data_IF_477859075294
#
_entry.id   IF_477859075294
#
_cell.length_a   1.000
_cell.length_b   1.000
_cell.length_c   1.000
_cell.angle_alpha   90.00
_cell.angle_beta   90.00
_cell.angle_gamma   90.00
#
_symmetry.space_group_name_H-M   'P 1'
#
loop_
_entity.id
_entity.type
_entity.pdbx_description
1 polymer ?
#
# COMPACT_ATOMS: atom_id res chain seq x y z
N UNK A 1 -8.80 30.76 33.28
CA UNK A 1 -9.61 31.34 32.02
C UNK A 1 -7.52 32.08 32.20
N UNK A 2 -6.63 31.27 31.63
CA UNK A 2 -5.55 32.09 31.20
C UNK A 2 -4.92 32.90 30.00
N UNK A 3 -6.29 32.95 29.22
CA UNK A 3 -5.67 33.56 27.85
C UNK A 3 -6.60 34.57 27.16
N UNK A 4 -7.74 34.77 28.07
CA UNK A 4 -8.64 36.26 27.33
C UNK A 4 -8.22 37.32 27.24
N UNK A 5 -7.98 38.24 26.49
CA UNK A 5 -7.38 39.83 26.29
C UNK A 5 -5.83 39.74 26.61
N UNK A 6 -5.26 38.80 26.50
CA UNK A 6 -3.48 39.08 26.77
C UNK A 6 -2.73 38.75 25.50
N UNK A 7 -1.82 39.42 25.62
CA UNK A 7 -0.91 39.36 24.90
C UNK A 7 -0.41 38.06 24.83
N UNK A 8 -0.43 36.84 23.14
CA UNK A 8 0.37 35.96 23.45
C UNK A 8 1.29 35.83 21.90
N UNK A 9 1.93 34.83 21.76
CA UNK A 9 2.96 34.48 20.83
C UNK A 9 2.22 33.01 20.02
N UNK A 10 2.20 32.93 19.41
CA UNK A 10 1.41 31.73 18.42
C UNK A 10 2.26 31.24 17.61
N UNK A 11 2.95 30.18 17.41
CA UNK A 11 3.84 29.23 16.44
C UNK A 11 2.62 28.28 15.52
N UNK A 12 2.80 28.64 14.63
CA UNK A 12 1.39 28.02 13.43
C UNK A 12 2.39 26.54 12.89
N UNK A 13 1.91 25.30 13.57
CA UNK A 13 2.88 24.47 12.50
C UNK A 13 1.76 23.69 11.50
N UNK A 14 0.48 23.82 11.84
CA UNK A 14 -0.59 23.22 10.80
C UNK A 14 -2.03 24.60 10.63
N UNK A 15 -2.97 24.03 9.64
CA UNK A 15 -4.18 24.30 9.67
C UNK A 15 -5.25 23.15 9.41
N UNK A 16 -5.72 22.88 10.45
CA UNK A 16 -7.49 21.73 9.76
C UNK A 16 -8.28 22.78 8.73
N UNK A 17 -8.78 21.80 8.19
CA UNK A 17 -9.96 21.88 6.97
C UNK A 17 -11.11 22.70 6.94
N UNK A 18 -11.14 23.18 8.65
CA UNK A 18 -12.24 24.26 8.79
C UNK A 18 -11.40 26.01 9.17
N UNK A 19 -10.55 25.50 8.61
CA UNK A 19 -9.46 27.26 8.84
C UNK A 19 -8.91 27.31 10.39
N UNK A 20 -8.92 26.42 11.31
CA UNK A 20 -8.05 26.90 12.20
C UNK A 20 -6.67 26.04 12.35
N UNK A 21 -6.09 27.33 12.73
CA UNK A 21 -4.70 27.15 12.98
C UNK A 21 -4.15 26.26 14.44
N UNK A 22 -3.45 24.94 13.68
CA UNK A 22 -2.67 24.12 14.90
C UNK A 22 -1.22 24.75 15.37
N UNK A 23 -1.35 24.52 16.69
CA UNK A 23 -0.01 25.14 16.80
C UNK A 23 0.44 25.44 18.27
N UNK A 24 1.48 26.15 18.83
CA UNK A 24 1.69 26.22 19.83
C UNK A 24 1.48 27.49 20.02
N UNK A 25 0.87 27.87 21.59
CA UNK A 25 0.41 29.20 21.96
C UNK A 25 1.49 29.50 23.49
N UNK A 26 1.88 30.10 23.29
CA UNK A 26 2.84 30.73 24.55
C UNK A 26 2.17 32.22 25.12
N UNK A 27 2.22 32.40 26.39
CA UNK A 27 1.59 33.18 26.91
C UNK A 27 2.86 34.07 28.31
N UNK A 28 3.52 34.99 28.32
CA UNK A 28 4.55 34.96 29.05
C UNK A 28 5.51 34.50 28.86
N UNK A 29 5.93 33.65 28.11
CA UNK A 29 6.99 32.60 27.63
C UNK A 29 6.54 30.79 28.49
N UNK A 30 5.75 31.06 28.95
CA UNK A 30 4.69 29.81 29.19
C UNK A 30 4.16 29.25 28.05
N UNK A 31 4.21 27.70 27.71
CA UNK A 31 3.69 27.23 26.72
C UNK A 31 1.88 26.43 27.29
N UNK A 32 1.15 27.00 26.87
CA UNK A 32 0.19 26.88 27.12
C UNK A 32 -0.33 25.62 27.50
N UNK A 33 -0.11 24.58 26.22
CA UNK A 33 -0.26 22.77 26.19
C UNK A 33 0.32 22.26 27.47
N UNK A 34 1.67 22.77 27.28
CA UNK A 34 2.44 22.03 28.84
C UNK A 34 1.44 22.52 30.29
N UNK A 35 0.93 23.65 30.04
CA UNK A 35 0.44 23.96 31.63
C UNK A 35 -0.61 23.51 31.67
N UNK A 36 -1.41 22.94 30.83
CA UNK A 36 -2.79 22.37 30.73
C UNK A 36 -2.54 20.85 30.88
N UNK A 37 -1.68 20.23 30.48
CA UNK A 37 -1.19 18.85 31.25
C UNK A 37 -0.77 18.80 32.45
N UNK A 38 0.12 19.54 32.83
CA UNK A 38 0.91 19.51 34.24
C UNK A 38 -0.20 19.81 35.36
N UNK A 39 -1.41 20.92 35.30
CA UNK A 39 -2.58 21.29 35.70
C UNK A 39 -3.90 20.22 35.14
N UNK A 40 -3.62 19.03 35.08
CA UNK A 40 -4.49 17.92 34.53
C UNK A 40 -5.53 18.38 34.23
N UNK A 41 -5.53 19.20 33.17
CA UNK A 41 -6.44 19.37 32.29
C UNK A 41 -6.63 18.72 30.77
N UNK A 42 -5.38 18.79 30.38
CA UNK A 42 -5.19 18.04 29.15
C UNK A 42 -4.94 16.24 29.14
N UNK A 43 -4.07 15.68 28.11
CA UNK A 43 -3.26 14.95 27.99
C UNK A 43 -2.43 15.01 26.96
N UNK A 44 -1.68 14.33 26.86
CA UNK A 44 -0.58 14.68 25.97
C UNK A 44 -0.99 13.50 24.63
N UNK A 45 -0.92 14.12 23.58
CA UNK A 45 -1.64 13.65 22.09
C UNK A 45 -0.41 13.04 21.38
N UNK A 46 -0.70 11.86 20.85
CA UNK A 46 0.88 11.37 20.08
C UNK A 46 1.29 12.08 18.58
N UNK A 47 0.48 13.02 18.68
CA UNK A 47 1.09 14.17 17.61
C UNK A 47 1.83 14.98 18.48
N UNK A 48 2.27 14.95 19.27
CA UNK A 48 2.89 16.17 20.01
C UNK A 48 4.49 15.05 20.20
N UNK A 49 4.78 14.08 19.42
CA UNK A 49 6.14 13.19 19.69
C UNK A 49 6.90 13.43 18.69
N UNK A 50 6.27 14.50 18.09
CA UNK A 50 7.28 15.29 16.59
C UNK A 50 7.60 16.46 17.26
N UNK A 51 7.29 17.19 18.32
CA UNK A 51 7.19 18.53 18.54
C UNK A 51 8.69 18.23 19.22
N UNK A 52 9.28 19.36 19.53
CA UNK A 52 10.20 19.93 20.64
C UNK A 52 9.74 20.04 21.70
N UNK A 53 8.78 20.28 21.61
CA UNK A 53 8.32 20.61 23.07
C UNK A 53 7.40 18.81 23.71
N UNK A 54 7.70 17.82 23.06
CA UNK A 54 7.46 16.49 23.50
C UNK A 54 8.01 16.41 24.72
N UNK A 55 9.39 15.99 24.52
CA UNK A 55 9.57 15.73 26.22
C UNK A 55 9.62 17.07 27.32
N UNK A 56 9.19 17.96 27.06
CA UNK A 56 8.46 18.97 28.44
C UNK A 56 7.06 18.16 28.52
N UNK A 57 5.96 17.99 27.60
CA UNK A 57 4.88 17.52 27.77
C UNK A 57 5.16 16.16 28.35
N UNK A 58 5.87 15.18 28.39
CA UNK A 58 5.35 14.12 29.17
C UNK A 58 6.30 13.74 30.32
N UNK A 59 7.40 15.26 30.71
CA UNK A 59 7.95 15.57 31.96
C UNK A 59 6.88 15.87 32.83
N UNK A 60 5.21 16.23 32.29
CA UNK A 60 4.68 17.19 33.59
C UNK A 60 3.63 16.14 33.40
N UNK A 61 3.28 14.89 32.51
CA UNK A 61 1.85 14.52 32.42
C UNK A 61 2.40 13.02 33.71
N UNK A 62 3.23 12.71 33.58
CA UNK A 62 3.67 11.50 34.47
C UNK A 62 3.66 11.89 35.98
N UNK A 63 3.78 12.94 36.45
CA UNK A 63 3.70 13.74 37.80
C UNK A 63 1.71 14.29 37.75
N UNK A 64 1.24 14.60 36.71
CA UNK A 64 -0.16 14.94 35.95
C UNK A 64 -0.87 13.20 36.85
N UNK A 65 -0.61 12.29 36.32
CA UNK A 65 -0.96 10.49 36.25
C UNK A 65 -1.56 10.75 37.55
N UNK A 66 -0.14 10.78 37.93
CA UNK A 66 -0.05 10.11 39.69
C UNK A 66 -0.83 11.38 40.55
N UNK A 67 -1.36 12.47 40.58
CA UNK A 67 -1.93 13.33 41.16
C UNK A 67 -4.07 12.50 41.35
N UNK A 68 -4.25 11.89 39.82
CA UNK A 68 -5.28 11.43 39.88
C UNK A 68 -6.27 12.47 40.34
N UNK A 69 -6.75 13.91 39.54
CA UNK A 69 -6.99 14.58 39.11
C UNK A 69 -7.68 14.95 38.11
N UNK A 70 -8.94 15.38 38.02
CA UNK A 70 -9.36 16.19 36.65
C UNK A 70 -9.98 14.91 35.46
N UNK A 71 -9.27 15.14 35.06
CA UNK A 71 -8.58 14.04 33.65
C UNK A 71 -8.42 12.85 34.09
N UNK A 72 -7.35 12.54 34.72
CA UNK A 72 -6.61 11.63 35.25
C UNK A 72 -7.60 10.58 36.95
N UNK A 73 -8.85 11.79 37.17
CA UNK A 73 -9.51 10.98 38.49
C UNK A 73 -9.58 9.64 38.54
N UNK A 74 -9.78 8.78 37.30
CA UNK A 74 -10.03 7.47 36.95
C UNK A 74 -8.73 6.61 36.52
N UNK A 75 -7.96 7.10 36.82
CA UNK A 75 -6.16 6.66 36.75
C UNK A 75 -6.08 5.49 37.05
N UNK A 76 -6.09 4.58 36.70
CA UNK A 76 -5.14 2.66 37.35
C UNK A 76 -3.96 2.70 36.30
N UNK A 77 -3.03 2.38 37.36
CA UNK A 77 -1.67 2.04 36.65
C UNK A 77 -1.71 0.44 36.20
N UNK A 78 -1.31 0.45 34.63
CA UNK A 78 -1.23 -0.84 33.97
C UNK A 78 -0.48 -1.43 34.23
N UNK A 79 -0.09 -2.55 34.61
CA UNK A 79 0.88 -3.87 35.18
C UNK A 79 1.96 -3.54 34.18
N UNK A 80 3.36 -3.17 34.34
CA UNK A 80 4.66 -3.75 33.57
C UNK A 80 4.39 -4.39 32.50
N UNK A 81 3.94 -5.78 32.85
CA UNK A 81 3.87 -6.30 31.50
C UNK A 81 2.82 -6.40 30.82
N UNK A 82 1.77 -5.61 30.81
CA UNK A 82 0.93 -5.11 29.86
C UNK A 82 1.74 -3.81 29.17
N UNK A 83 2.21 -3.57 29.39
CA UNK A 83 2.79 -2.31 29.17
C UNK A 83 3.74 -2.89 28.03
N UNK A 84 4.51 -3.83 28.69
CA UNK A 84 5.79 -4.99 27.95
C UNK A 84 5.35 -5.20 26.99
N UNK A 85 3.99 -5.70 26.84
CA UNK A 85 3.23 -6.82 25.84
C UNK A 85 2.99 -5.52 24.50
N UNK A 86 2.46 -4.40 25.02
CA UNK A 86 2.07 -3.54 24.11
C UNK A 86 3.43 -3.17 23.30
N UNK A 87 4.81 -2.65 23.95
CA UNK A 87 6.01 -2.79 23.70
C UNK A 87 6.46 -3.96 22.88
N UNK A 88 6.35 -5.49 22.48
CA UNK A 88 6.34 -6.58 22.39
C UNK A 88 5.61 -6.32 20.80
N UNK A 89 4.36 -5.90 20.57
CA UNK A 89 3.96 -5.71 19.60
C UNK A 89 4.55 -4.70 18.33
N UNK A 90 5.19 -3.83 18.75
CA UNK A 90 6.20 -3.22 17.63
C UNK A 90 7.24 -4.11 17.27
N UNK A 91 6.72 -4.62 16.32
CA UNK A 91 7.29 -5.49 15.81
C UNK A 91 7.98 -5.09 14.74
N UNK A 92 9.50 -4.37 14.87
CA UNK A 92 10.28 -3.82 13.83
C UNK A 92 10.12 -4.30 11.82
N UNK A 93 10.06 -3.09 11.68
CA UNK A 93 9.66 -3.47 9.82
C UNK A 93 10.92 -4.31 9.56
N UNK A 94 10.12 -5.55 8.66
CA UNK A 94 10.98 -6.65 8.29
C UNK A 94 11.47 -6.40 6.90
N UNK A 95 12.74 -6.02 6.27
CA UNK A 95 12.60 -6.05 4.92
C UNK A 95 13.39 -7.13 4.32
N UNK A 96 12.82 -7.80 3.85
CA UNK A 96 13.33 -9.01 2.68
C UNK A 96 12.54 -8.43 1.27
N UNK A 97 13.43 -7.66 0.20
CA UNK A 97 13.48 -7.88 -1.21
C UNK A 97 13.88 -8.55 -1.81
N UNK A 98 13.09 -9.01 -2.29
CA UNK A 98 13.10 -10.21 -3.49
C UNK A 98 13.51 -9.93 -4.98
N UNK A 99 13.95 -9.88 -5.87
CA UNK A 99 13.75 -9.39 -7.16
C UNK A 99 12.77 -10.34 -7.90
N UNK A 100 12.05 -9.54 -8.73
CA UNK A 100 10.49 -9.66 -9.49
C UNK A 100 11.13 -8.94 -10.87
N UNK A 101 10.21 -9.61 -11.73
CA UNK A 101 9.94 -8.57 -12.80
C UNK A 101 8.38 -8.53 -13.27
N UNK A 102 8.32 -7.14 -13.19
CA UNK A 102 6.93 -6.35 -13.30
C UNK A 102 6.07 -6.31 -14.66
N UNK A 103 5.21 -7.12 -14.77
CA UNK A 103 4.45 -7.78 -16.18
C UNK A 103 3.34 -6.77 -16.58
N UNK A 104 2.55 -6.18 -15.25
CA UNK A 104 1.71 -5.51 -15.80
C UNK A 104 0.86 -4.90 -14.49
N UNK A 105 0.44 -3.48 -15.19
CA UNK A 105 0.35 -2.09 -14.36
C UNK A 105 -1.53 -2.50 -14.51
N UNK A 106 -2.37 -2.51 -13.62
CA UNK A 106 -3.48 -2.28 -13.86
C UNK A 106 -4.20 -0.65 -13.35
N UNK A 107 -5.58 -0.46 -14.03
CA UNK A 107 -6.21 0.91 -13.82
C UNK A 107 -6.55 0.99 -12.47
N UNK A 108 -6.53 0.16 -11.88
CA UNK A 108 -6.81 0.48 -10.21
C UNK A 108 -5.61 0.21 -9.27
N UNK A 109 -4.00 0.94 -9.97
CA UNK A 109 -2.85 0.80 -9.62
C UNK A 109 -2.57 -0.19 -8.64
N UNK A 110 -3.03 -1.47 -8.50
CA UNK A 110 -2.36 -2.66 -8.62
C UNK A 110 -1.33 -3.24 -9.85
N UNK A 111 -0.82 -4.10 -9.51
CA UNK A 111 0.21 -4.60 -10.50
C UNK A 111 0.33 -6.26 -10.44
N UNK A 112 1.20 -6.98 -11.48
CA UNK A 112 1.80 -8.08 -11.43
C UNK A 112 3.07 -8.39 -11.46
N UNK A 113 3.65 -9.33 -10.89
CA UNK A 113 4.70 -9.95 -10.73
C UNK A 113 5.02 -11.24 -11.22
N UNK A 114 6.15 -11.81 -11.58
CA UNK A 114 6.89 -12.75 -11.81
C UNK A 114 8.48 -12.75 -10.85
N UNK A 115 8.45 -13.87 -10.47
CA UNK A 115 9.42 -14.05 -9.19
C UNK A 115 10.58 -14.68 -10.43
N UNK A 116 11.67 -13.91 -10.34
CA UNK A 116 13.31 -14.12 -11.06
C UNK A 116 13.50 -15.37 -10.98
N UNK A 117 13.65 -16.22 -9.56
CA UNK A 117 14.50 -17.10 -9.66
C UNK A 117 13.46 -18.46 -10.30
N UNK A 118 11.98 -17.99 -10.84
CA UNK A 118 11.32 -19.28 -11.28
C UNK A 118 11.17 -19.05 -12.90
N UNK A 119 11.48 -17.74 -13.80
CA UNK A 119 11.74 -16.64 -15.06
C UNK A 119 12.06 -18.00 -15.86
N UNK A 120 13.46 -18.63 -15.89
CA UNK A 120 13.79 -19.75 -16.44
C UNK A 120 13.06 -21.19 -16.68
N UNK A 121 12.12 -21.52 -15.39
CA UNK A 121 11.17 -22.75 -15.86
C UNK A 121 10.05 -22.11 -17.21
N UNK A 122 9.60 -21.25 -16.30
CA UNK A 122 8.60 -20.53 -17.36
C UNK A 122 8.79 -20.15 -18.49
N UNK A 123 9.98 -19.63 -19.09
CA UNK A 123 10.93 -19.89 -20.78
C UNK A 123 11.03 -21.20 -20.96
N UNK A 124 11.19 -22.19 -20.64
CA UNK A 124 11.28 -23.48 -20.97
C UNK A 124 9.58 -24.16 -20.90
N UNK A 125 8.97 -23.89 -20.17
CA UNK A 125 7.76 -24.25 -20.71
C UNK A 125 7.05 -24.11 -21.59
N UNK A 126 6.83 -22.51 -22.18
CA UNK A 126 6.68 -21.44 -22.71
C UNK A 126 6.97 -22.14 -24.23
N UNK A 127 8.15 -22.29 -24.07
CA UNK A 127 9.36 -23.01 -25.58
C UNK A 127 8.57 -24.64 -25.82
N UNK A 128 8.41 -25.58 -24.85
CA UNK A 128 7.77 -26.64 -24.87
C UNK A 128 6.73 -26.70 -25.18
N UNK A 129 6.19 -25.72 -24.64
CA UNK A 129 4.43 -25.95 -24.96
C UNK A 129 3.64 -25.36 -26.38
N UNK A 130 4.91 -24.06 -27.24
CA UNK A 130 4.87 -23.58 -28.26
C UNK A 130 4.86 -24.55 -29.19
N UNK A 131 5.88 -25.43 -29.04
CA UNK A 131 6.62 -26.22 -30.22
C UNK A 131 5.54 -27.45 -29.94
N UNK A 132 5.43 -27.97 -28.95
CA UNK A 132 3.87 -28.76 -29.19
C UNK A 132 2.61 -28.41 -29.92
N UNK A 133 1.95 -27.25 -29.42
CA UNK A 133 1.49 -26.31 -30.15
C UNK A 133 1.37 -26.27 -31.98
N UNK A 134 2.28 -26.10 -32.29
CA UNK A 134 2.70 -25.99 -33.60
C UNK A 134 2.87 -26.99 -34.05
N UNK A 135 3.18 -28.39 -33.76
CA UNK A 135 3.10 -29.56 -34.16
C UNK A 135 1.45 -29.94 -34.18
N UNK A 136 0.75 -29.28 -33.17
CA UNK A 136 -0.44 -30.02 -33.35
C UNK A 136 -1.42 -28.99 -33.10
N UNK A 137 -1.42 -28.02 -34.10
CA UNK A 137 -2.58 -26.95 -33.54
C UNK A 137 -3.92 -27.27 -33.53
N UNK A 138 -4.37 -26.30 -32.60
CA UNK A 138 -6.00 -26.69 -31.99
C UNK A 138 -6.74 -26.64 -33.05
N UNK A 139 -7.67 -27.80 -33.21
CA UNK A 139 -8.62 -27.40 -34.53
C UNK A 139 -9.51 -26.88 -33.95
N UNK A 140 -10.29 -25.37 -34.97
CA UNK A 140 -11.42 -24.54 -35.00
C UNK A 140 -12.35 -25.28 -34.39
N UNK A 141 -13.04 -24.67 -33.13
CA UNK A 141 -14.37 -25.73 -32.31
C UNK A 141 -14.33 -27.06 -31.69
N UNK A 142 -12.90 -27.22 -31.39
CA UNK A 142 -12.52 -28.80 -30.56
C UNK A 142 -12.62 -28.33 -29.33
N UNK A 143 -12.27 -27.22 -28.77
CA UNK A 143 -12.63 -26.17 -27.20
C UNK A 143 -13.54 -25.33 -27.34
N UNK A 144 -14.69 -25.75 -26.09
CA UNK A 144 -15.82 -24.61 -25.57
C UNK A 144 -15.03 -23.95 -24.33
N UNK A 145 -14.90 -22.86 -24.33
CA UNK A 145 -14.61 -22.34 -22.86
C UNK A 145 -15.49 -22.17 -21.61
N UNK A 146 -15.19 -22.87 -20.56
CA UNK A 146 -16.63 -22.25 -19.35
C UNK A 146 -15.39 -21.23 -18.59
N UNK A 147 -16.18 -20.78 -17.67
CA UNK A 147 -15.28 -19.89 -16.74
C UNK A 147 -14.91 -20.54 -15.79
N UNK A 148 -13.67 -20.54 -15.62
CA UNK A 148 -12.84 -20.80 -14.82
C UNK A 148 -12.14 -22.18 -15.12
N UNK A 149 -12.38 -22.56 -16.51
CA UNK A 149 -11.10 -23.00 -17.36
C UNK A 149 -10.20 -22.67 -17.46
N UNK A 150 -8.96 -23.36 -17.21
CA UNK A 150 -7.34 -23.36 -17.65
C UNK A 150 -7.44 -23.57 -19.11
N UNK A 151 -7.02 -22.91 -20.03
CA UNK A 151 -6.77 -22.88 -21.39
C UNK A 151 -5.41 -22.16 -21.90
N UNK A 152 -5.01 -22.63 -23.39
CA UNK A 152 -4.29 -21.83 -23.93
C UNK A 152 -4.80 -20.86 -24.62
N UNK A 153 -4.50 -19.45 -25.07
CA UNK A 153 -4.76 -18.28 -25.53
C UNK A 153 -3.71 -17.68 -26.48
N UNK A 154 -4.22 -17.07 -27.54
CA UNK A 154 -3.25 -16.82 -28.46
C UNK A 154 -3.24 -15.28 -28.36
N UNK A 155 -2.65 -14.50 -28.00
CA UNK A 155 -2.18 -13.24 -27.83
C UNK A 155 -2.38 -12.55 -29.00
N UNK A 156 -2.24 -10.77 -28.99
CA UNK A 156 -2.33 -10.21 -30.21
C UNK A 156 -0.49 -10.31 -30.80
N UNK A 157 0.27 -10.91 -30.35
CA UNK A 157 1.79 -11.06 -30.94
C UNK A 157 1.78 -12.36 -31.68
N UNK A 158 0.83 -13.06 -31.78
CA UNK A 158 0.56 -14.32 -32.41
C UNK A 158 1.44 -15.71 -31.99
N UNK A 159 1.34 -15.62 -30.30
CA UNK A 159 1.97 -16.63 -29.80
C UNK A 159 1.21 -17.38 -28.80
N UNK A 160 1.09 -18.49 -28.09
CA UNK A 160 0.58 -19.13 -26.97
C UNK A 160 0.84 -18.85 -25.84
N UNK A 161 -0.05 -18.75 -25.11
CA UNK A 161 0.26 -18.04 -23.52
C UNK A 161 -0.72 -18.64 -23.03
N UNK A 162 -1.07 -19.57 -21.25
CA UNK A 162 -1.93 -19.92 -20.38
C UNK A 162 -2.46 -19.28 -19.80
N UNK A 163 -3.71 -19.48 -20.04
CA UNK A 163 -4.70 -18.55 -19.49
C UNK A 163 -5.98 -19.55 -18.99
N UNK A 164 -6.91 -18.20 -18.19
CA UNK A 164 -7.65 -18.63 -17.42
C UNK A 164 -9.25 -18.14 -17.81
N UNK A 165 -10.63 -18.85 -18.02
CA UNK A 165 -11.72 -18.28 -18.75
C UNK A 165 -12.41 -17.33 -17.47
N UNK A 166 -12.15 -16.54 -17.99
CA UNK A 166 -13.19 -15.33 -16.58
C UNK A 166 -14.46 -14.93 -16.86
N UNK A 167 -14.81 -15.32 -18.01
CA UNK A 167 -16.42 -14.59 -18.65
C UNK A 167 -16.43 -15.39 -19.93
N UNK A 168 -17.74 -15.57 -20.67
CA UNK A 168 -18.41 -16.57 -21.58
C UNK A 168 -18.96 -15.33 -21.56
N UNK A 169 -18.92 -14.47 -22.73
CA UNK A 169 -20.49 -13.81 -23.07
C UNK A 169 -21.05 -14.16 -24.44
N UNK A 170 -19.86 -14.67 -25.64
CA UNK A 170 -20.64 -15.39 -26.47
C UNK A 170 -18.97 -16.14 -27.14
N UNK A 171 -19.62 -16.97 -28.45
CA UNK A 171 -18.17 -17.73 -29.08
C UNK A 171 -17.23 -16.35 -29.52
N UNK A 172 -17.70 -15.14 -30.24
CA UNK A 172 -16.78 -14.20 -30.42
C UNK A 172 -15.90 -13.27 -29.16
N UNK A 173 -16.39 -13.55 -28.19
CA UNK A 173 -16.15 -12.21 -26.83
C UNK A 173 -16.19 -14.01 -25.63
N UNK A 174 -14.72 -14.00 -25.12
CA UNK A 174 -14.28 -14.50 -23.90
C UNK A 174 -13.12 -13.62 -23.72
N UNK A 175 -13.58 -13.66 -21.84
CA UNK A 175 -12.99 -12.86 -21.09
C UNK A 175 -11.52 -13.97 -20.94
N UNK A 176 -10.01 -13.66 -20.56
CA UNK A 176 -9.42 -14.53 -20.35
C UNK A 176 -8.57 -13.66 -19.58
N UNK A 177 -7.40 -14.40 -18.76
CA UNK A 177 -6.90 -13.79 -17.74
C UNK A 177 -5.01 -14.45 -17.86
N UNK A 178 -4.67 -14.01 -18.50
CA UNK A 178 -3.33 -14.44 -18.83
C UNK A 178 -2.57 -14.89 -17.63
N UNK A 179 -2.31 -16.41 -17.00
CA UNK A 179 -2.10 -16.72 -15.79
C UNK A 179 -0.69 -16.93 -15.32
N UNK A 180 0.07 -16.02 -15.91
CA UNK A 180 1.68 -15.90 -16.42
C UNK A 180 2.28 -14.30 -16.32
N UNK A 181 1.27 -13.54 -16.60
CA UNK A 181 1.67 -12.03 -16.82
C UNK A 181 0.86 -11.16 -16.60
N UNK A 182 -0.56 -11.41 -15.95
CA UNK A 182 -1.71 -10.72 -15.25
C UNK A 182 -2.44 -10.02 -15.79
N UNK A 183 -2.22 -9.80 -17.60
CA UNK A 183 -2.95 -8.95 -18.42
C UNK A 183 -4.19 -10.23 -18.71
N UNK A 184 -5.17 -9.17 -18.72
CA UNK A 184 -6.96 -9.73 -19.27
C UNK A 184 -6.84 -9.03 -20.89
N UNK A 185 -7.91 -10.05 -21.37
CA UNK A 185 -7.98 -9.71 -22.84
C UNK A 185 -9.46 -10.33 -23.26
N UNK A 186 -10.45 -9.98 -24.02
CA UNK A 186 -11.29 -10.62 -24.56
C UNK A 186 -11.34 -10.69 -26.36
N UNK A 187 -11.09 -11.95 -26.16
CA UNK A 187 -10.70 -12.69 -27.55
C UNK A 187 -11.87 -13.53 -27.98
N UNK A 188 -11.80 -13.89 -29.11
CA UNK A 188 -13.18 -14.75 -29.66
C UNK A 188 -12.30 -16.34 -29.20
N UNK A 189 -13.33 -17.62 -29.29
CA UNK A 189 -13.22 -18.61 -29.22
C UNK A 189 -11.92 -19.43 -29.68
N UNK A 190 -12.21 -19.11 -31.09
CA UNK A 190 -10.98 -19.98 -31.67
C UNK A 190 -9.58 -19.16 -31.85
N UNK A 191 -9.50 -18.02 -31.22
CA UNK A 191 -8.07 -18.25 -30.30
C UNK A 191 -7.18 -18.61 -28.70
N UNK A 192 -8.56 -19.75 -28.74
CA UNK A 192 -8.34 -20.42 -27.22
C UNK A 192 -8.07 -21.86 -28.12
N UNK A 193 -7.48 -22.48 -27.10
CA UNK A 193 -7.39 -23.90 -27.23
C UNK A 193 -7.24 -24.83 -25.74
N UNK A 194 -7.30 -26.13 -26.01
CA UNK A 194 -7.27 -26.58 -24.53
C UNK A 194 -5.68 -26.47 -24.18
N UNK A 195 -5.75 -26.57 -22.73
CA UNK A 195 -4.30 -26.25 -22.08
C UNK A 195 -3.84 -27.95 -22.26
N UNK A 196 -2.61 -27.96 -22.74
CA UNK A 196 -2.14 -29.86 -22.58
C UNK A 196 -1.51 -30.06 -21.06
N UNK A 197 -2.38 -31.33 -20.98
CA UNK A 197 -1.48 -31.68 -19.22
C UNK A 197 -0.14 -31.28 -18.48
N UNK A 198 0.54 -31.14 -19.57
CA UNK A 198 1.81 -31.51 -19.69
C UNK A 198 2.65 -30.08 -19.50
N UNK A 199 1.40 -28.83 -19.91
CA UNK A 199 2.00 -27.38 -19.14
C UNK A 199 1.11 -27.07 -18.53
N UNK A 200 -0.09 -27.92 -17.72
CA UNK A 200 -1.01 -27.50 -16.79
C UNK A 200 -0.31 -26.85 -15.32
N UNK A 201 -1.20 -25.77 -14.32
CA UNK A 201 -0.63 -25.39 -12.95
C UNK A 201 -0.20 -26.00 -11.74
N UNK A 202 -0.59 -27.36 -12.47
CA UNK A 202 0.11 -28.84 -11.68
C UNK A 202 1.94 -28.74 -11.47
N UNK A 203 2.07 -28.56 -12.92
CA UNK A 203 3.29 -28.66 -13.29
C UNK A 203 4.50 -27.66 -12.72
N UNK A 204 3.80 -26.11 -13.61
CA UNK A 204 4.31 -25.20 -13.41
C UNK A 204 3.18 -24.25 -12.52
N UNK A 205 2.93 -24.03 -11.26
CA UNK A 205 2.13 -22.80 -11.17
C UNK A 205 2.14 -21.38 -11.35
N UNK A 206 0.80 -21.03 -11.50
CA UNK A 206 0.59 -19.32 -12.21
C UNK A 206 2.03 -18.27 -11.73
N UNK A 207 2.51 -18.16 -12.86
CA UNK A 207 3.90 -17.09 -12.41
C UNK A 207 3.16 -15.77 -12.48
N UNK A 208 2.32 -15.19 -12.20
CA UNK A 208 1.74 -13.62 -11.89
C UNK A 208 1.19 -13.53 -10.80
N UNK A 209 1.75 -12.92 -9.79
CA UNK A 209 1.26 -12.74 -8.65
C UNK A 209 0.67 -11.26 -8.45
N UNK A 210 -0.52 -11.08 -8.05
CA UNK A 210 -1.06 -9.64 -8.03
C UNK A 210 -0.65 -8.53 -6.53
N UNK A 211 -0.11 -7.57 -6.74
CA UNK A 211 0.14 -6.80 -5.73
C UNK A 211 -0.37 -5.62 -5.86
N UNK A 212 -0.51 -4.49 -4.67
CA UNK A 212 -0.44 -2.95 -5.10
C UNK A 212 0.94 -2.23 -3.43
N UNK A 213 0.76 -1.01 -4.10
CA UNK A 213 1.88 -0.58 -3.57
C UNK A 213 1.20 0.12 -1.73
N UNK A 214 1.86 -0.20 -0.81
CA UNK A 214 1.65 -0.07 0.71
C UNK A 214 2.03 1.57 0.98
N UNK A 215 1.45 2.18 1.99
CA UNK A 215 1.71 3.42 2.50
C UNK A 215 0.92 4.79 1.19
N UNK A 216 0.31 4.58 0.10
CA UNK A 216 0.11 5.17 -0.56
C UNK A 216 -1.30 5.49 -0.68
N UNK A 217 -2.35 6.39 -1.02
CA UNK A 217 -3.81 6.21 -1.42
C UNK A 217 -3.86 6.56 -2.98
N UNK A 218 -4.79 5.42 -3.26
CA UNK A 218 -5.10 5.41 -4.73
C UNK A 218 -5.90 6.80 -5.15
N UNK A 219 -5.48 7.54 -5.77
CA UNK A 219 -6.60 8.44 -5.82
C UNK A 219 -8.13 8.17 -6.32
N UNK A 220 -8.83 9.22 -5.87
CA UNK A 220 -10.11 8.98 -6.51
C UNK A 220 -10.32 9.21 -8.09
N UNK A 221 -10.48 10.39 -8.20
CA UNK A 221 -10.09 11.32 -9.14
C UNK A 221 -9.62 10.33 -10.87
N UNK A 222 -10.25 10.04 -11.43
CA UNK A 222 -9.62 9.41 -12.83
C UNK A 222 -8.71 10.09 -13.32
N UNK A 223 -8.67 11.49 -13.70
CA UNK A 223 -7.76 12.22 -14.14
C UNK A 223 -6.24 11.91 -13.68
N UNK A 224 -6.69 11.79 -12.05
CA UNK A 224 -5.25 11.89 -11.29
C UNK A 224 -4.59 10.35 -10.98
N UNK A 225 -5.80 9.30 -11.24
CA UNK A 225 -5.25 8.14 -11.21
C UNK A 225 -4.14 7.86 -12.65
N UNK A 226 -5.02 8.28 -13.70
CA UNK A 226 -4.69 7.67 -15.00
C UNK A 226 -3.06 7.89 -14.69
N UNK A 227 -2.74 9.58 -14.62
CA UNK A 227 -1.34 10.30 -14.55
C UNK A 227 -0.55 9.20 -13.41
N UNK A 228 -1.04 8.51 -12.40
CA UNK A 228 -0.27 8.28 -11.26
C UNK A 228 0.03 6.95 -12.21
N UNK A 229 -0.83 5.91 -12.68
CA UNK A 229 -0.67 4.94 -13.83
C UNK A 229 0.22 5.00 -14.88
N UNK A 230 0.16 5.75 -15.37
CA UNK A 230 1.01 6.59 -16.44
C UNK A 230 2.61 6.31 -16.04
N UNK A 231 3.07 7.02 -15.16
CA UNK A 231 4.13 7.23 -14.25
C UNK A 231 4.25 6.01 -14.09
N UNK A 232 4.25 4.95 -13.36
CA UNK A 232 4.33 3.69 -12.88
C UNK A 232 4.47 3.03 -14.05
N UNK A 233 3.37 3.02 -15.10
CA UNK A 233 3.87 2.10 -16.28
C UNK A 233 5.20 2.17 -16.94
N UNK A 234 5.56 3.73 -16.72
CA UNK A 234 6.84 4.24 -17.93
C UNK A 234 7.70 3.65 -17.05
N UNK A 235 7.83 3.78 -15.94
CA UNK A 235 9.09 4.19 -14.86
C UNK A 235 9.33 2.30 -14.70
N UNK A 236 8.27 1.62 -14.26
CA UNK A 236 8.48 -0.06 -13.74
C UNK A 236 7.76 -1.01 -15.09
N UNK A 237 7.16 -0.72 -15.71
CA UNK A 237 6.51 -2.08 -16.84
C UNK A 237 7.57 -2.47 -18.13
N UNK A 238 7.31 -4.04 -17.07
CA UNK A 238 8.56 -4.69 -18.20
C UNK A 238 9.64 -4.39 -17.84
N UNK A 239 10.33 -4.21 -16.02
CA UNK A 239 11.87 -4.35 -15.67
C UNK A 239 11.72 -5.14 -14.71
N UNK A 240 12.99 -5.28 -14.11
CA UNK A 240 13.43 -5.93 -13.04
C UNK A 240 12.91 -4.77 -12.04
N UNK A 241 12.43 -5.19 -10.78
CA UNK A 241 12.23 -4.61 -9.57
C UNK A 241 12.92 -5.63 -8.16
N UNK A 242 13.30 -5.03 -7.11
CA UNK A 242 13.40 -5.20 -5.68
C UNK A 242 11.74 -5.24 -4.91
N UNK A 243 10.98 -6.27 -4.73
CA UNK A 243 9.38 -6.33 -3.54
C UNK A 243 9.94 -6.83 -2.22
N UNK A 244 8.75 -6.24 -1.30
CA UNK A 244 9.29 -6.27 -0.51
C UNK A 244 7.86 -6.17 0.18
N UNK A 245 7.54 -7.64 0.81
CA UNK A 245 5.63 -7.28 1.33
C UNK A 245 5.93 -6.83 2.88
N UNK A 246 5.04 -5.70 2.60
CA UNK A 246 4.57 -5.11 4.30
C UNK A 246 3.64 -5.73 4.95
N UNK A 247 2.67 -5.95 4.57
CA UNK A 247 1.43 -6.42 5.27
C UNK A 247 0.14 -7.50 4.01
N UNK A 248 -0.21 -8.13 4.69
CA UNK A 248 -1.65 -8.80 3.92
C UNK A 248 -2.74 -7.38 3.68
N UNK A 249 -3.37 -7.83 2.62
CA UNK A 249 -4.77 -7.12 2.46
C UNK A 249 -6.14 -8.61 2.09
N UNK A 250 -6.82 -7.73 1.46
CA UNK A 250 -8.45 -8.29 1.64
C UNK A 250 -8.15 -9.24 0.34
N UNK A 251 -7.85 -8.86 -1.01
CA UNK A 251 -7.14 -9.37 -1.94
C UNK A 251 -5.64 -9.46 -2.19
N UNK A 252 -5.53 -8.66 -1.94
CA UNK A 252 -3.90 -9.01 -2.19
C UNK A 252 -2.64 -8.60 -1.32
N UNK A 253 -1.64 -8.91 -1.55
CA UNK A 253 -0.70 -8.16 -0.17
C UNK A 253 -0.03 -6.69 -0.74
N UNK A 254 0.27 -5.67 0.23
CA UNK A 254 0.71 -4.72 0.07
C UNK A 254 1.98 -3.93 0.46
N UNK A 255 2.86 -4.22 -0.64
CA UNK A 255 4.45 -4.08 -1.25
C UNK A 255 4.71 -3.26 -1.11
N UNK A 256 6.61 -2.61 -0.91
CA UNK A 256 7.07 -1.69 -1.46
C UNK A 256 7.87 -2.06 -2.36
N UNK A 257 8.19 -1.17 -3.34
CA UNK A 257 9.00 -1.97 -4.78
C UNK A 257 10.29 -0.82 -4.70
N UNK A 258 11.08 -1.37 -4.89
CA UNK A 258 12.76 -0.31 -5.62
C UNK A 258 12.89 -0.94 -6.76
N UNK A 259 13.71 0.09 -7.23
CA UNK A 259 14.16 0.48 -8.85
C UNK A 259 15.63 -0.96 -8.25
N UNK A 260 15.63 -1.36 -9.49
CA UNK A 260 16.88 -2.46 -8.98
C UNK A 260 18.10 -2.17 -9.49
N UNK A 261 18.50 -0.92 -9.89
CA UNK A 261 19.93 0.02 -10.02
C UNK A 261 20.24 0.79 -8.68
N UNK A 262 19.35 1.84 -8.60
CA UNK A 262 18.97 2.81 -7.80
C UNK A 262 18.75 2.49 -6.42
N UNK A 263 18.22 1.68 -6.24
CA UNK A 263 17.22 0.76 -4.86
C UNK A 263 16.41 1.98 -4.25
N UNK A 264 16.03 3.01 -5.02
CA UNK A 264 14.97 4.41 -4.66
C UNK A 264 13.79 3.65 -4.46
N UNK A 265 12.88 3.99 -3.55
CA UNK A 265 11.75 3.13 -3.66
C UNK A 265 10.42 3.95 -4.66
N UNK A 266 10.17 3.64 -4.97
CA UNK A 266 9.01 3.56 -6.35
C UNK A 266 7.94 4.27 -5.53
N UNK A 267 7.09 3.81 -4.96
CA UNK A 267 5.97 4.38 -4.43
C UNK A 267 5.98 5.94 -3.68
N UNK A 268 7.43 6.22 -2.94
CA UNK A 268 7.94 6.73 -2.02
C UNK A 268 8.36 7.98 -3.06
N UNK A 269 8.77 8.03 -4.74
CA UNK A 269 9.04 8.43 -5.50
C UNK A 269 7.78 9.36 -6.33
N UNK A 270 6.84 8.42 -6.11
CA UNK A 270 4.79 9.10 -6.51
C UNK A 270 5.11 10.01 -5.69
N UNK A 271 4.98 9.93 -3.88
CA UNK A 271 4.57 10.68 -3.58
C UNK A 271 5.74 12.13 -3.15
N UNK A 272 7.33 11.47 -3.76
CA UNK A 272 7.66 12.76 -3.97
C UNK A 272 7.62 13.88 -4.56
N UNK A 273 6.77 13.19 -5.96
CA UNK A 273 6.26 14.17 -7.05
C UNK A 273 4.78 14.55 -6.43
N UNK A 274 4.86 14.53 -5.62
CA UNK A 274 2.74 14.80 -5.35
C UNK A 274 1.55 13.90 -6.12
N UNK A 275 1.72 12.99 -6.78
CA UNK A 275 1.08 12.05 -7.54
C UNK A 275 0.45 11.52 -6.89
N UNK A 276 0.72 10.84 -5.45
CA UNK A 276 0.03 10.56 -4.24
C UNK A 276 -0.07 10.91 -3.17
N UNK A 277 -0.95 10.83 -2.38
CA UNK A 277 -0.77 10.85 -0.41
C UNK A 277 -0.54 9.76 -0.12
N UNK A 278 0.21 9.74 1.12
CA UNK A 278 0.32 8.86 2.33
C UNK A 278 -0.76 8.38 2.97
N UNK A 279 -1.12 6.99 2.89
CA UNK A 279 -2.08 6.14 3.18
C UNK A 279 -1.44 6.45 4.99
N UNK A 280 -2.29 6.62 5.60
CA UNK A 280 -1.88 6.58 7.27
C UNK A 280 -2.60 5.39 7.80
N UNK A 281 -1.61 4.40 8.30
CA UNK A 281 -1.90 3.19 8.68
C UNK A 281 -2.65 3.45 10.29
N UNK A 282 -3.11 2.48 10.94
CA UNK A 282 -3.27 2.47 12.23
C UNK A 282 -2.63 1.60 13.04
N UNK A 283 -2.37 0.55 12.07
CA UNK A 283 -1.31 0.01 13.46
C UNK A 283 0.07 0.70 13.52
N UNK A 284 0.43 0.91 14.66
CA UNK A 284 1.39 1.50 15.55
C UNK A 284 3.03 1.24 15.09
N UNK A 285 3.13 0.50 14.62
CA UNK A 285 4.70 -0.19 13.87
C UNK A 285 4.14 0.26 12.27
N UNK A 286 3.59 0.23 11.91
CA UNK A 286 3.27 1.06 9.95
C UNK A 286 3.24 2.49 10.41
N UNK A 287 2.72 3.07 11.29
CA UNK A 287 2.78 4.61 11.59
C UNK A 287 4.08 4.59 11.68
N UNK A 288 5.12 4.20 12.24
CA UNK A 288 6.40 4.61 12.77
C UNK A 288 7.18 4.22 11.35
N UNK A 289 6.58 3.27 10.59
CA UNK A 289 7.41 3.48 9.25
C UNK A 289 6.95 4.53 8.34
N UNK A 290 5.77 4.56 8.10
CA UNK A 290 5.04 5.86 7.31
C UNK A 290 5.70 7.68 8.36
N UNK A 291 5.94 7.63 9.21
CA UNK A 291 6.54 8.98 10.03
C UNK A 291 8.31 8.45 10.09
N UNK A 292 8.29 7.90 9.47
CA UNK A 292 10.30 8.19 9.66
C UNK A 292 10.75 8.25 8.44
N UNK A 293 9.43 7.59 7.19
CA UNK A 293 10.49 7.53 6.07
C UNK A 293 9.48 8.15 4.62
N UNK A 294 8.42 8.16 5.33
CA UNK A 294 7.29 8.94 4.45
C UNK A 294 7.07 10.23 4.14
N UNK A 295 6.51 10.74 5.09
CA UNK A 295 6.14 11.59 5.84
C UNK A 295 7.30 12.99 5.13
N UNK A 296 8.45 12.76 5.49
CA UNK A 296 9.58 13.86 5.53
C UNK A 296 9.65 14.23 3.80
N UNK A 297 9.02 12.91 2.87
CA UNK A 297 9.07 13.70 1.52
C UNK A 297 8.39 15.20 1.09
N UNK A 298 8.97 15.97 0.19
CA UNK A 298 8.37 16.62 -0.30
C UNK A 298 6.57 16.43 -1.37
N UNK A 299 5.71 17.25 -1.08
CA UNK A 299 4.72 16.23 -1.49
C UNK A 299 3.61 15.56 -0.46
N UNK A 300 4.03 15.21 0.37
CA UNK A 300 2.82 14.10 1.42
C UNK A 300 1.51 15.05 2.47
N UNK A 301 0.93 14.79 1.47
CA UNK A 301 -0.33 15.43 2.02
C UNK A 301 -1.44 14.51 2.53
N UNK A 302 -1.96 14.39 3.88
CA UNK A 302 -1.94 13.30 4.72
C UNK A 302 -4.03 13.62 4.01
N UNK A 303 -4.60 12.51 4.29
CA UNK A 303 -6.09 12.06 3.87
C UNK A 303 -6.34 11.95 5.45
N UNK A 304 -6.45 12.87 6.56
CA UNK A 304 -7.45 12.31 7.22
C UNK A 304 -8.81 11.78 7.70
N UNK A 305 -9.38 10.89 8.03
CA UNK A 305 -10.62 10.44 8.23
C UNK A 305 -10.99 11.08 9.89
N UNK A 306 -12.32 11.89 9.65
CA UNK A 306 -12.53 12.20 11.07
C UNK A 306 -12.81 11.40 12.32
N UNK A 307 -12.43 11.43 13.77
CA UNK A 307 -13.33 11.19 14.75
C UNK A 307 -13.89 12.62 15.42
N UNK A 308 -15.42 12.33 15.79
CA UNK A 308 -16.37 13.05 16.31
C UNK A 308 -15.56 13.28 17.98
N UNK A 309 -15.48 14.41 18.44
CA UNK A 309 -15.63 14.67 19.71
C UNK A 309 -16.89 16.20 19.85
N UNK A 310 -17.85 14.83 20.18
CA UNK A 310 -19.72 16.14 20.75
C UNK A 310 -18.55 16.61 21.91
N UNK A 311 -19.08 17.94 21.78
CA UNK A 311 -18.91 19.12 22.54
C UNK A 311 -20.21 18.97 23.23
N UNK A 312 -20.08 18.61 24.72
CA UNK A 312 -21.02 19.14 25.72
C UNK A 312 -20.31 20.56 26.59
#
# INVERSE_FOLDING_TARGET
MFAFQFQVEVEVESMDKAGNFIGWLHIDGVNLSVALVENSLSKVHFTAERSSYYKALLSVEEPAKLKREKVWSNYEEQPAEEAVLQVAEEKERTTNYKPVFVTEITDDLHFYVQDVETGTQLEKLMESMRSEIAAHPPMEGSYTPRRGDYCIAKFIDGEWYRARVEKVESPAKVHVFYIDYGNKECVASSRLGVLPPAFSTRVLPAQATEYTFAYIQVPQDEDAKADVIDSVVRDIQNTQCLLNVEFGGPSCSFVTLQFADSKDDVGLGLVKEGLVMVDVRKEKHLQKVVSTQWFHQPGAVIGIVMVDMLFL
#
